data_IF_425375293750
#
_entry.id   IF_425375293750
#
_cell.length_a   1.000
_cell.length_b   1.000
_cell.length_c   1.000
_cell.angle_alpha   90.00
_cell.angle_beta   90.00
_cell.angle_gamma   90.00
#
_symmetry.space_group_name_H-M   'P 1'
#
loop_
_entity.id
_entity.type
_entity.pdbx_description
1 polymer ?
#
# COMPACT_ATOMS: atom_id res chain seq x y z
N UNK A 1 10.53 -2.73 13.65
CA UNK A 1 9.63 -1.67 12.70
C UNK A 1 8.67 -1.27 13.69
N UNK A 2 9.80 0.26 13.21
CA UNK A 2 8.45 1.54 14.36
C UNK A 2 6.82 1.52 14.17
N UNK A 3 6.44 1.98 14.89
CA UNK A 3 5.19 2.26 15.39
C UNK A 3 4.53 3.43 14.39
N UNK A 4 5.00 3.85 12.83
CA UNK A 4 4.49 4.66 11.88
C UNK A 4 3.12 4.89 12.13
N UNK A 5 2.63 6.49 12.78
CA UNK A 5 1.46 6.41 12.66
C UNK A 5 1.04 6.72 11.28
N UNK A 6 0.69 5.30 10.64
CA UNK A 6 0.26 5.58 8.79
C UNK A 6 -1.13 6.95 8.74
N UNK A 7 -1.02 8.02 8.82
CA UNK A 7 -1.70 9.42 8.77
C UNK A 7 -1.59 9.50 7.13
N UNK A 8 -2.49 9.59 6.35
CA UNK A 8 -2.88 10.02 4.83
C UNK A 8 -3.44 11.00 4.70
N UNK A 9 -3.22 12.40 4.74
CA UNK A 9 -4.16 13.34 4.56
C UNK A 9 -5.62 13.41 5.26
N UNK A 10 -4.97 13.44 6.77
CA UNK A 10 -6.12 13.48 8.02
C UNK A 10 -6.98 12.11 8.45
N UNK A 11 -6.48 10.82 7.78
CA UNK A 11 -6.70 9.56 7.73
C UNK A 11 -5.54 9.01 8.59
N UNK A 12 -6.52 8.10 9.41
CA UNK A 12 -5.20 7.26 10.30
C UNK A 12 -5.94 5.49 9.67
N UNK A 13 -4.98 5.09 9.01
CA UNK A 13 -4.52 3.53 8.77
C UNK A 13 -4.53 2.87 9.93
N UNK A 14 -5.46 1.85 10.29
CA UNK A 14 -5.08 1.04 11.99
C UNK A 14 -3.85 -0.24 11.62
N UNK A 15 -3.02 -0.07 12.27
CA UNK A 15 -2.26 -1.70 11.95
C UNK A 15 -2.23 -3.34 11.17
N UNK A 16 -3.58 -3.33 11.88
CA UNK A 16 -4.51 -4.51 11.26
C UNK A 16 -4.34 -4.62 9.87
N UNK A 17 -4.92 -3.31 8.85
CA UNK A 17 -5.34 -3.15 8.13
C UNK A 17 -4.15 -3.29 7.07
N UNK A 18 -2.64 -2.36 7.63
CA UNK A 18 -1.67 -2.48 7.20
C UNK A 18 -0.65 -3.68 7.17
N UNK A 19 -1.03 -4.62 7.96
CA UNK A 19 -0.62 -6.16 7.98
C UNK A 19 -1.47 -6.85 7.00
N UNK A 20 -3.13 -6.68 6.81
CA UNK A 20 -3.53 -7.28 5.60
C UNK A 20 -2.80 -6.52 4.24
N UNK A 21 -2.40 -5.43 4.38
CA UNK A 21 -2.57 -4.98 2.59
C UNK A 21 -0.96 -5.99 2.61
N UNK A 22 0.06 -5.86 3.41
CA UNK A 22 1.03 -6.16 3.06
C UNK A 22 1.00 -8.17 2.68
N UNK A 23 -0.03 -8.83 3.71
CA UNK A 23 -0.41 -10.22 3.26
C UNK A 23 -1.04 -10.44 1.76
N UNK A 24 -1.82 -9.27 1.66
CA UNK A 24 -2.32 -9.43 -0.03
C UNK A 24 -0.75 -9.23 -1.21
N UNK A 25 -0.76 -8.24 -0.66
CA UNK A 25 0.89 -8.34 -1.57
C UNK A 25 1.91 -9.45 -1.84
N UNK A 26 2.09 -10.13 -0.48
CA UNK A 26 2.77 -11.53 -0.38
C UNK A 26 1.61 -12.24 -1.04
N UNK A 27 0.14 -12.69 -1.28
CA UNK A 27 -0.30 -13.62 -1.78
C UNK A 27 -0.60 -13.70 -2.91
N UNK A 28 -0.71 -12.16 -3.70
CA UNK A 28 -0.88 -11.82 -5.54
C UNK A 28 0.37 -12.41 -6.21
N UNK A 29 -0.03 -13.10 -7.11
CA UNK A 29 1.03 -13.92 -7.84
C UNK A 29 0.83 -12.77 -9.53
N UNK A 30 2.07 -12.27 -9.03
CA UNK A 30 2.58 -11.77 -10.65
C UNK A 30 2.70 -9.83 -10.67
N UNK A 31 1.03 -9.63 -10.76
CA UNK A 31 1.11 -8.46 -10.92
C UNK A 31 -0.23 -7.65 -9.56
N UNK A 32 0.27 -6.66 -8.72
CA UNK A 32 -0.43 -5.97 -7.49
C UNK A 32 -2.17 -5.60 -8.05
N UNK A 33 -2.63 -5.92 -7.69
CA UNK A 33 -4.19 -5.37 -7.69
C UNK A 33 -4.19 -4.12 -7.13
N UNK A 34 -4.39 -2.86 -7.35
CA UNK A 34 -4.48 -1.67 -6.94
C UNK A 34 -5.66 -1.25 -6.33
N UNK A 35 -6.97 -1.76 -6.72
CA UNK A 35 -8.16 -1.27 -6.62
C UNK A 35 -8.60 -2.01 -5.67
N UNK A 36 -8.02 -3.16 -5.58
CA UNK A 36 -7.97 -4.89 -4.30
C UNK A 36 -7.77 -3.95 -3.03
N UNK A 37 -6.64 -3.58 -3.12
CA UNK A 37 -5.62 -2.90 -1.98
C UNK A 37 -6.41 -1.68 -1.68
N UNK A 38 -6.97 -1.05 -2.36
CA UNK A 38 -7.34 0.33 -1.88
C UNK A 38 -8.69 -0.25 -1.69
N UNK A 39 -9.64 -1.15 -1.86
CA UNK A 39 -11.12 -1.67 -1.41
C UNK A 39 -10.65 -2.31 0.60
N UNK A 40 -9.20 -2.48 0.75
CA UNK A 40 -9.27 -3.08 1.84
C UNK A 40 -9.12 -1.82 3.03
N UNK A 41 -8.21 -0.78 2.52
CA UNK A 41 -7.52 0.48 2.84
C UNK A 41 -8.68 1.52 3.44
N UNK A 42 -9.69 1.97 2.31
CA UNK A 42 -10.50 2.72 2.42
C UNK A 42 -11.22 2.44 3.16
N UNK A 43 -11.97 1.51 3.00
CA UNK A 43 -13.56 1.52 4.65
C UNK A 43 -12.52 1.06 6.39
N UNK A 44 -11.03 0.82 6.23
CA UNK A 44 -10.85 0.49 7.01
C UNK A 44 -10.14 1.79 7.44
N UNK A 45 -10.13 2.96 6.91
CA UNK A 45 -9.24 4.48 7.39
C UNK A 45 -10.18 4.62 8.25
N UNK A 46 -9.77 5.57 9.89
CA UNK A 46 -9.97 6.14 10.45
C UNK A 46 -9.80 7.66 10.16
N UNK A 47 -11.25 8.59 10.29
CA UNK A 47 -10.84 9.84 10.20
C UNK A 47 -10.47 10.66 11.53
N UNK A 48 -9.34 11.03 11.11
CA UNK A 48 -8.53 11.92 12.67
C UNK A 48 -9.05 13.54 12.52
N UNK A 49 -7.95 14.13 11.46
CA UNK A 49 -8.47 15.37 10.92
C UNK A 49 -8.91 15.45 9.36
N UNK A 50 -9.20 14.83 8.54
CA UNK A 50 -9.47 15.06 7.31
C UNK A 50 -9.65 16.17 6.72
N UNK A 51 -8.66 16.85 5.61
CA UNK A 51 -8.32 17.62 5.07
C UNK A 51 -9.46 18.01 3.93
N UNK A 52 -10.47 19.03 4.41
CA UNK A 52 -11.42 19.60 3.73
C UNK A 52 -11.52 19.03 1.82
N UNK A 53 -10.58 18.97 1.66
CA UNK A 53 -10.23 19.06 -0.43
C UNK A 53 -9.94 17.30 -0.39
N UNK A 54 -9.55 16.32 1.11
CA UNK A 54 -9.34 15.33 0.61
C UNK A 54 -10.41 14.21 0.95
N UNK A 55 -10.78 13.25 -0.19
CA UNK A 55 -11.62 12.15 0.27
C UNK A 55 -11.06 10.93 1.13
N UNK A 56 -11.80 10.18 1.02
CA UNK A 56 -11.01 9.07 1.64
C UNK A 56 -10.65 8.26 1.14
N UNK A 57 -11.08 7.87 -0.35
CA UNK A 57 -10.55 7.48 -1.19
C UNK A 57 -9.13 7.53 -1.86
N UNK A 58 -8.99 9.06 -2.01
CA UNK A 58 -7.62 9.77 -2.35
C UNK A 58 -6.35 9.81 -1.32
N UNK A 59 -7.06 9.43 0.41
CA UNK A 59 -6.00 9.36 1.38
C UNK A 59 -5.67 7.59 1.34
N UNK A 60 -6.50 6.45 0.86
CA UNK A 60 -6.17 5.28 0.78
C UNK A 60 -5.44 5.16 -0.32
N UNK A 61 -5.61 5.54 -1.30
CA UNK A 61 -4.73 5.85 -2.92
C UNK A 61 -3.33 6.54 -2.39
N UNK A 62 -3.03 7.44 -2.00
CA UNK A 62 -1.61 7.45 -1.09
C UNK A 62 -1.14 6.18 0.06
N UNK A 63 -2.36 6.05 1.06
CA UNK A 63 -1.66 5.24 1.43
C UNK A 63 -1.19 3.70 0.51
N UNK A 64 -1.77 3.11 -0.15
CA UNK A 64 -1.49 2.35 -0.84
C UNK A 64 -0.32 2.72 -1.69
N UNK A 65 0.21 3.92 -2.36
CA UNK A 65 1.20 3.96 -3.28
C UNK A 65 2.43 3.80 -1.88
N UNK A 66 2.05 4.58 -0.86
CA UNK A 66 3.43 4.30 -0.13
C UNK A 66 4.10 3.28 0.60
N UNK A 67 2.90 2.05 0.58
CA UNK A 67 2.62 0.49 1.15
C UNK A 67 3.77 0.26 -0.11
N UNK A 68 3.14 0.37 -1.53
CA UNK A 68 4.09 -0.24 -2.39
C UNK A 68 5.34 0.06 -2.64
N UNK A 69 5.64 1.51 -2.28
CA UNK A 69 7.23 1.83 -2.40
C UNK A 69 7.58 1.34 -1.42
N UNK A 70 7.32 0.68 0.11
CA UNK A 70 8.38 0.33 1.07
C UNK A 70 8.16 -1.07 0.59
N UNK A 71 7.33 -1.39 -0.27
CA UNK A 71 7.38 -2.99 -0.24
C UNK A 71 8.63 -3.01 -1.23
N UNK A 72 8.67 -1.95 -2.48
CA UNK A 72 9.41 -2.34 -3.45
C UNK A 72 11.25 -1.80 -2.95
N UNK A 73 10.98 -1.04 -1.38
CA UNK A 73 11.91 -0.63 -1.01
C UNK A 73 12.94 -2.08 0.01
N UNK A 74 11.97 -2.81 0.10
CA UNK A 74 11.90 -4.06 0.73
C UNK A 74 12.38 -5.39 -0.29
N UNK A 75 11.90 -5.04 -1.62
CA UNK A 75 12.50 -5.85 -2.94
C UNK A 75 11.39 -6.59 -2.98
N UNK A 76 10.44 -6.84 -2.38
CA UNK A 76 9.58 -7.49 -2.49
C UNK A 76 8.33 -7.00 -4.02
N UNK A 77 8.73 -6.01 -4.14
CA UNK A 77 7.58 -5.50 -5.92
C UNK A 77 8.60 -4.45 -6.75
N UNK A 78 8.79 -4.94 -7.65
CA UNK A 78 9.18 -4.17 -8.78
C UNK A 78 8.05 -2.61 -9.14
N UNK A 79 8.73 -1.29 -9.43
CA UNK A 79 7.72 -0.69 -10.54
C UNK A 79 7.66 -0.15 -11.59
N UNK A 80 7.21 -0.78 -12.51
CA UNK A 80 7.48 -0.70 -14.15
C UNK A 80 6.59 0.96 -14.23
N UNK A 81 7.29 1.85 -14.66
CA UNK A 81 6.70 2.83 -15.27
C UNK A 81 6.89 2.84 -16.93
N UNK A 82 6.02 2.98 -17.70
CA UNK A 82 5.98 2.83 -18.73
C UNK A 82 5.62 4.85 -19.27
N UNK A 83 6.29 5.16 -20.00
CA UNK A 83 6.04 6.63 -19.92
C UNK A 83 5.28 7.28 -20.51
N UNK A 84 3.99 6.49 -21.08
CA UNK A 84 2.51 6.54 -21.39
C UNK A 84 1.55 6.05 -20.22
N UNK A 85 1.71 5.57 -19.25
CA UNK A 85 0.97 4.56 -18.52
C UNK A 85 0.83 4.96 -16.98
N UNK A 86 0.01 4.97 -16.55
CA UNK A 86 0.06 4.50 -14.40
C UNK A 86 0.93 3.60 -13.92
N UNK A 87 2.02 3.61 -13.13
CA UNK A 87 2.98 2.90 -12.53
C UNK A 87 2.03 1.60 -12.90
N UNK A 88 2.98 0.33 -13.31
CA UNK A 88 2.44 -0.43 -12.89
C UNK A 88 3.44 -1.53 -11.80
N UNK A 89 2.90 -2.48 -10.92
CA UNK A 89 4.06 -3.03 -9.87
C UNK A 89 3.15 -4.40 -9.58
N UNK A 90 4.52 -4.69 -10.11
CA UNK A 90 5.02 -6.67 -10.04
C UNK A 90 5.81 -6.91 -9.06
N UNK A 91 5.38 -8.04 -8.47
CA UNK A 91 5.89 -8.99 -7.72
C UNK A 91 7.47 -9.24 -8.41
N UNK A 92 8.43 -9.44 -6.90
CA UNK A 92 9.56 -9.74 -7.51
C UNK A 92 9.97 -10.90 -7.73
N UNK A 93 9.81 -12.37 -8.18
CA UNK A 93 9.89 -13.71 -8.41
C UNK A 93 10.82 -14.20 -7.41
N UNK A 94 11.65 -13.30 -6.69
CA UNK A 94 13.49 -14.26 -6.20
C UNK A 94 13.12 -13.82 -4.55
N UNK A 95 12.54 -13.03 -4.07
CA UNK A 95 12.58 -12.92 -2.65
C UNK A 95 11.47 -13.98 -1.96
N UNK A 96 12.08 -15.28 -1.70
CA UNK A 96 11.35 -15.58 -0.39
C UNK A 96 11.35 -14.37 0.68
N UNK A 97 9.45 -14.36 0.79
CA UNK A 97 8.97 -13.37 1.40
C UNK A 97 10.05 -13.17 2.74
N UNK A 98 10.33 -12.18 2.70
CA UNK A 98 10.75 -11.29 3.82
C UNK A 98 11.14 -11.86 5.41
N UNK A 99 11.76 -13.09 5.09
CA UNK A 99 12.36 -13.68 6.37
C UNK A 99 12.57 -12.35 6.94
N UNK A 100 11.59 -12.19 8.36
CA UNK A 100 12.09 -11.22 9.39
C UNK A 100 13.31 -11.85 10.64
N UNK A 101 14.57 -11.08 10.04
CA UNK A 101 15.21 -11.53 11.22
C UNK A 101 15.12 -10.29 12.41
#
# INVERSE_FOLDING_TARGET
>A
MADCLHMFRGYRVPPETVEQVKQAIIDTRGRVDLEALRGIVAPAMKAVDPWSSTTRAQAAACAVDSFLFDAARAGLVERHTNGWKFPAWWRAKNQAGAACR
#
